data_IF_528829236464
#
_entry.id   IF_528829236464
#
_cell.length_a   1.000
_cell.length_b   1.000
_cell.length_c   1.000
_cell.angle_alpha   90.00
_cell.angle_beta   90.00
_cell.angle_gamma   90.00
#
_symmetry.space_group_name_H-M   'P 1'
#
loop_
_entity.id
_entity.type
_entity.pdbx_description
1 polymer ?
#
# COMPACT_ATOMS: atom_id res chain seq x y z
N UNK A 1 64.05 8.18 -10.93
CA UNK A 1 63.42 7.03 -11.82
C UNK A 1 62.20 7.67 -11.71
N UNK A 2 61.79 8.43 -12.79
CA UNK A 2 60.68 8.80 -12.52
C UNK A 2 59.54 8.02 -13.78
N UNK A 3 58.58 7.10 -13.32
CA UNK A 3 57.24 6.60 -14.30
C UNK A 3 56.01 7.65 -14.11
N UNK A 4 55.83 8.19 -15.66
CA UNK A 4 55.03 8.48 -15.78
C UNK A 4 54.00 7.44 -16.43
N UNK A 5 52.41 7.82 -15.75
CA UNK A 5 51.60 6.66 -16.15
C UNK A 5 50.65 7.54 -16.99
N UNK A 6 50.04 7.16 -18.41
CA UNK A 6 49.72 7.86 -18.91
C UNK A 6 48.40 7.21 -18.88
N UNK A 7 47.30 8.10 -18.73
CA UNK A 7 45.83 7.67 -18.32
C UNK A 7 45.19 8.12 -20.21
N UNK A 8 44.31 6.86 -20.84
CA UNK A 8 43.57 6.93 -22.24
C UNK A 8 42.37 8.24 -21.72
N UNK A 9 42.93 8.95 -22.96
CA UNK A 9 41.47 10.02 -23.27
C UNK A 9 39.94 9.39 -23.16
N UNK A 10 38.64 9.45 -22.51
CA UNK A 10 37.44 8.66 -22.88
C UNK A 10 37.09 10.16 -23.44
N UNK A 11 36.85 9.13 -24.97
CA UNK A 11 35.53 10.18 -25.67
C UNK A 11 34.75 10.02 -25.86
N UNK A 12 34.15 11.40 -25.35
CA UNK A 12 32.67 11.55 -25.00
C UNK A 12 31.72 10.59 -26.21
N UNK A 13 30.96 10.55 -26.44
CA UNK A 13 29.86 10.38 -27.57
C UNK A 13 28.43 10.51 -27.07
N UNK A 14 28.23 11.62 -27.91
CA UNK A 14 26.71 12.11 -27.32
C UNK A 14 25.70 11.21 -28.03
N UNK A 15 25.09 10.94 -27.43
CA UNK A 15 23.89 9.85 -27.65
C UNK A 15 22.59 10.80 -28.10
N UNK A 16 22.07 10.76 -29.30
CA UNK A 16 21.25 11.14 -30.30
C UNK A 16 19.45 11.00 -29.84
N UNK A 17 19.02 11.76 -29.43
CA UNK A 17 17.70 11.52 -29.33
C UNK A 17 17.06 12.08 -30.47
N UNK A 18 16.24 10.73 -30.37
CA UNK A 18 14.86 10.30 -31.75
C UNK A 18 14.05 11.25 -31.11
N UNK A 19 13.56 12.00 -31.81
CA UNK A 19 12.26 13.27 -31.75
C UNK A 19 11.02 12.19 -32.12
N UNK A 20 10.20 13.04 -31.11
CA UNK A 20 8.65 12.73 -31.94
C UNK A 20 7.79 11.72 -31.50
N UNK A 21 7.18 11.67 -30.57
CA UNK A 21 5.86 10.83 -30.35
C UNK A 21 4.71 12.04 -30.95
N UNK A 22 4.28 11.92 -31.95
CA UNK A 22 3.01 12.72 -32.22
C UNK A 22 1.63 12.42 -31.20
N UNK A 23 0.87 13.47 -31.45
CA UNK A 23 0.11 13.82 -30.71
C UNK A 23 -1.25 12.94 -31.19
N UNK A 24 -1.77 12.17 -29.97
CA UNK A 24 -2.80 10.93 -30.85
C UNK A 24 -4.34 12.07 -29.87
N UNK A 25 -5.37 12.34 -30.55
CA UNK A 25 -6.23 13.34 -30.02
C UNK A 25 -7.28 12.21 -29.31
N UNK A 26 -7.60 12.19 -28.01
CA UNK A 26 -8.51 11.24 -27.79
C UNK A 26 -9.54 12.45 -27.69
N UNK A 27 -10.47 11.74 -28.64
CA UNK A 27 -11.88 12.04 -28.53
C UNK A 27 -12.80 11.05 -29.59
N UNK A 28 -13.07 10.19 -28.96
CA UNK A 28 -14.52 9.69 -29.38
C UNK A 28 -15.73 9.08 -28.51
N UNK A 29 -16.44 10.19 -27.87
CA UNK A 29 -17.39 9.94 -26.72
C UNK A 29 -18.57 9.37 -27.66
N UNK A 30 -18.72 8.17 -27.64
CA UNK A 30 -19.66 7.42 -28.23
C UNK A 30 -20.93 7.23 -27.96
N UNK A 31 -21.95 8.71 -28.24
CA UNK A 31 -23.28 9.51 -27.99
C UNK A 31 -24.25 7.89 -28.27
N UNK A 32 -24.24 7.43 -27.20
CA UNK A 32 -25.94 6.09 -27.77
C UNK A 32 -27.16 7.08 -27.45
N UNK A 33 -27.82 7.35 -28.73
CA UNK A 33 -28.89 8.14 -28.50
C UNK A 33 -30.23 6.82 -28.35
N UNK A 34 -30.88 6.71 -27.48
CA UNK A 34 -31.96 5.77 -27.44
C UNK A 34 -32.96 6.41 -28.23
N UNK A 35 -33.29 5.91 -28.99
CA UNK A 35 -34.75 6.60 -29.69
C UNK A 35 -35.82 5.83 -29.24
N UNK A 36 -36.35 6.82 -28.72
CA UNK A 36 -38.02 6.59 -28.43
C UNK A 36 -38.59 6.46 -29.48
N UNK A 37 -39.45 5.12 -29.79
CA UNK A 37 -40.58 5.17 -30.63
C UNK A 37 -41.64 4.80 -29.61
N UNK A 38 -42.63 5.52 -29.29
CA UNK A 38 -43.97 5.95 -28.66
C UNK A 38 -44.68 5.05 -29.47
N UNK A 39 -45.11 3.77 -29.73
CA UNK A 39 -46.51 3.03 -30.14
C UNK A 39 -46.93 2.45 -29.06
N UNK A 40 -48.24 3.30 -28.39
CA UNK A 40 -49.27 2.71 -27.57
C UNK A 40 -50.40 1.82 -28.08
N UNK A 41 -50.32 0.80 -28.13
CA UNK A 41 -51.29 -0.57 -28.59
C UNK A 41 -51.81 -1.01 -26.44
N UNK A 42 -52.32 -0.30 -26.58
CA UNK A 42 -53.91 -0.98 -25.77
C UNK A 42 -54.58 -2.31 -25.64
N UNK A 43 -53.70 -2.99 -25.26
CA UNK A 43 -54.53 -4.41 -24.70
C UNK A 43 -54.94 -4.17 -23.41
N UNK A 44 -56.22 -4.95 -23.04
CA UNK A 44 -56.88 -4.51 -21.57
C UNK A 44 -57.09 -6.87 -21.54
N UNK A 45 -55.71 -7.11 -20.50
CA UNK A 45 -56.12 -8.27 -20.27
C UNK A 45 -56.30 -8.49 -18.49
N UNK A 46 -57.09 -8.68 -17.99
CA UNK A 46 -57.04 -8.43 -16.51
C UNK A 46 -56.68 -10.08 -16.10
N UNK A 47 -55.18 -9.91 -15.65
CA UNK A 47 -54.65 -11.02 -15.21
C UNK A 47 -54.17 -9.89 -13.69
N UNK A 48 -55.37 -11.12 -12.74
CA UNK A 48 -54.95 -10.80 -11.12
C UNK A 48 -53.91 -11.50 -10.56
N UNK A 49 -52.70 -10.91 -10.71
CA UNK A 49 -51.42 -11.55 -10.44
C UNK A 49 -51.34 -10.75 -8.86
N UNK A 50 -51.46 -11.41 -8.02
CA UNK A 50 -51.77 -11.24 -6.38
C UNK A 50 -49.93 -11.20 -6.21
N UNK A 51 -49.89 -9.86 -6.30
CA UNK A 51 -48.44 -9.29 -5.99
C UNK A 51 -47.90 -9.86 -4.51
N UNK A 52 -47.12 -11.40 -4.19
CA UNK A 52 -46.53 -11.13 -3.00
C UNK A 52 -45.52 -10.14 -2.85
N UNK A 53 -45.61 -9.60 -2.07
CA UNK A 53 -44.67 -8.55 -1.84
C UNK A 53 -44.15 -9.36 -1.09
N UNK A 54 -42.42 -9.46 -1.86
CA UNK A 54 -41.22 -9.30 -1.15
C UNK A 54 -40.54 -8.79 -0.63
N UNK A 55 -40.25 -8.95 0.68
CA UNK A 55 -40.08 -7.87 2.08
C UNK A 55 -38.37 -7.88 1.60
N UNK A 56 -38.30 -6.87 1.61
CA UNK A 56 -36.00 -6.41 1.29
C UNK A 56 -35.88 -7.12 2.25
N UNK A 57 -35.04 -7.99 1.58
CA UNK A 57 -34.19 -8.44 2.91
C UNK A 57 -32.90 -7.88 3.07
N UNK A 58 -32.98 -7.25 4.04
CA UNK A 58 -32.25 -6.17 4.72
C UNK A 58 -30.92 -6.91 4.20
N UNK A 59 -30.14 -6.95 3.71
CA UNK A 59 -28.58 -7.37 3.60
C UNK A 59 -27.71 -6.38 4.09
N UNK A 60 -27.68 -6.72 5.52
CA UNK A 60 -26.90 -6.52 6.63
C UNK A 60 -25.20 -6.97 5.91
N UNK A 61 -24.53 -5.60 5.02
CA UNK A 61 -23.58 -5.84 4.71
C UNK A 61 -22.53 -6.19 5.86
N UNK A 62 -22.03 -7.60 5.67
CA UNK A 62 -21.39 -8.16 6.49
C UNK A 62 -19.52 -7.64 6.52
N UNK A 63 -19.33 -6.06 5.26
CA UNK A 63 -18.64 -6.15 5.40
C UNK A 63 -17.46 -4.94 6.11
N UNK A 64 -18.39 -4.36 7.19
CA UNK A 64 -18.01 -3.60 8.36
C UNK A 64 -17.51 -4.29 9.26
N UNK A 65 -17.67 -5.42 9.74
CA UNK A 65 -17.53 -6.08 10.62
C UNK A 65 -15.89 -6.72 10.67
N UNK A 66 -15.53 -7.49 8.97
CA UNK A 66 -14.41 -7.84 8.44
C UNK A 66 -13.18 -6.97 8.70
N UNK A 67 -13.40 -5.62 8.13
CA UNK A 67 -12.96 -4.16 8.29
C UNK A 67 -12.38 -4.18 9.86
N UNK A 68 -12.99 -3.92 10.98
CA UNK A 68 -13.02 -3.68 12.36
C UNK A 68 -11.79 -5.01 12.72
N UNK A 69 -11.89 -6.45 12.63
CA UNK A 69 -11.29 -7.28 13.15
C UNK A 69 -10.05 -7.41 12.76
N UNK A 70 -9.84 -6.61 11.46
CA UNK A 70 -8.60 -6.29 10.99
C UNK A 70 -7.96 -5.68 11.23
N UNK A 71 -8.41 -4.07 11.54
CA UNK A 71 -7.50 -3.20 12.32
C UNK A 71 -7.59 -3.48 13.47
N UNK A 72 -8.04 -4.00 14.83
CA UNK A 72 -7.90 -4.40 15.66
C UNK A 72 -7.03 -5.01 15.49
N UNK A 73 -6.78 -6.31 14.71
CA UNK A 73 -5.33 -7.69 14.83
C UNK A 73 -4.20 -6.37 14.11
N UNK A 74 -4.03 -5.38 13.10
CA UNK A 74 -2.76 -4.65 12.62
C UNK A 74 -3.00 -3.86 14.32
N UNK A 75 -3.83 -3.64 15.54
CA UNK A 75 -3.37 -2.41 16.06
C UNK A 75 -2.49 -3.34 17.01
N UNK A 76 -3.54 -4.84 17.56
CA UNK A 76 -2.79 -5.61 18.56
C UNK A 76 -1.36 -5.59 18.24
N UNK A 77 -1.42 -6.20 16.74
CA UNK A 77 0.16 -6.70 16.58
C UNK A 77 1.44 -5.40 16.69
N UNK A 78 1.08 -4.30 16.17
CA UNK A 78 1.60 -2.93 16.65
C UNK A 78 1.62 -2.82 17.96
N UNK A 79 0.76 -2.72 18.78
CA UNK A 79 1.19 -2.93 20.40
C UNK A 79 1.52 -4.08 21.36
N UNK A 80 1.93 -5.23 20.81
CA UNK A 80 2.41 -6.34 21.28
C UNK A 80 4.13 -6.54 21.09
N UNK A 81 4.24 -5.77 19.99
CA UNK A 81 5.48 -5.64 19.37
C UNK A 81 6.13 -4.43 19.49
N UNK A 82 7.76 -4.53 19.79
CA UNK A 82 8.54 -3.36 19.74
C UNK A 82 8.61 -2.96 18.56
N UNK A 83 9.14 -3.91 17.52
CA UNK A 83 9.66 -3.05 16.20
C UNK A 83 8.40 -3.94 15.17
N UNK A 84 7.64 -3.72 14.57
CA UNK A 84 6.75 -3.91 13.41
C UNK A 84 6.95 -3.34 12.26
N UNK A 85 7.41 -3.88 10.77
CA UNK A 85 7.67 -3.67 9.88
C UNK A 85 6.72 -4.20 8.68
N UNK A 86 5.54 -3.67 8.12
CA UNK A 86 4.95 -4.08 7.13
C UNK A 86 5.93 -4.18 5.48
N UNK A 87 5.97 -5.31 5.10
CA UNK A 87 6.93 -5.35 3.85
C UNK A 87 6.64 -5.95 2.88
N UNK A 88 6.93 -6.27 1.37
CA UNK A 88 6.55 -6.88 0.67
C UNK A 88 8.14 -7.79 -0.06
N UNK A 89 8.06 -9.12 -0.08
CA UNK A 89 9.23 -9.68 -0.32
C UNK A 89 10.18 -9.23 -1.44
N UNK A 90 9.85 -8.82 -2.22
CA UNK A 90 10.26 -8.01 -3.55
C UNK A 90 11.03 -6.75 -3.46
N UNK A 91 10.55 -5.87 -2.45
CA UNK A 91 10.62 -4.27 -2.26
C UNK A 91 11.99 -4.70 -1.70
N UNK A 92 12.89 -3.45 -2.61
CA UNK A 92 14.19 -3.44 -2.57
C UNK A 92 14.62 -2.51 -0.87
N UNK A 93 13.49 -1.54 -1.07
CA UNK A 93 13.41 -0.72 0.25
C UNK A 93 13.06 -1.15 0.96
N UNK A 94 11.89 -2.40 1.37
CA UNK A 94 11.92 -3.25 2.35
C UNK A 94 12.83 -3.65 3.29
N UNK A 95 13.89 -4.05 2.16
CA UNK A 95 14.72 -4.97 2.14
C UNK A 95 16.05 -4.19 3.17
N UNK A 96 16.26 -3.20 2.67
CA UNK A 96 16.85 -1.92 2.89
C UNK A 96 16.81 -1.75 4.45
N UNK A 97 15.39 -1.66 5.20
CA UNK A 97 15.21 -1.16 6.55
C UNK A 97 15.21 -2.42 7.30
N UNK A 98 15.43 -3.97 6.76
CA UNK A 98 14.76 -5.08 7.30
C UNK A 98 16.50 -4.99 7.89
N UNK A 99 17.78 -4.61 6.52
CA UNK A 99 19.20 -4.76 6.71
C UNK A 99 19.21 -3.86 7.50
N UNK A 100 19.11 -2.75 7.65
CA UNK A 100 18.95 -1.51 8.75
C UNK A 100 18.55 -1.88 10.03
N UNK A 101 18.32 -2.68 10.50
CA UNK A 101 17.44 -3.31 11.79
C UNK A 101 18.72 -3.96 12.12
N UNK A 102 19.08 -5.47 11.16
CA UNK A 102 19.71 -5.96 11.47
C UNK A 102 21.05 -5.54 11.80
N UNK A 103 21.27 -4.90 11.15
CA UNK A 103 22.89 -4.00 11.86
C UNK A 103 23.18 -2.93 13.00
N UNK A 104 21.51 -2.65 13.53
CA UNK A 104 21.64 -2.56 15.01
C UNK A 104 21.39 -3.15 16.07
N UNK A 105 21.25 -4.47 15.27
CA UNK A 105 20.74 -6.07 16.12
C UNK A 105 19.69 -5.71 17.15
N UNK A 106 18.78 -5.52 16.40
CA UNK A 106 17.33 -5.71 16.57
C UNK A 106 16.36 -6.45 15.42
N UNK A 107 15.20 -7.47 15.94
CA UNK A 107 14.90 -8.40 15.01
C UNK A 107 12.93 -7.59 14.77
N UNK A 108 13.09 -6.86 14.01
CA UNK A 108 11.66 -6.34 13.87
C UNK A 108 11.01 -7.38 13.26
N UNK A 109 9.37 -7.64 14.10
CA UNK A 109 8.42 -8.75 13.56
C UNK A 109 8.31 -8.01 11.93
N UNK A 110 8.70 -8.66 10.91
CA UNK A 110 8.00 -8.41 9.54
C UNK A 110 7.25 -9.42 9.01
N UNK A 111 6.03 -8.84 8.36
CA UNK A 111 4.74 -8.77 7.78
C UNK A 111 4.90 -8.56 6.33
N UNK A 112 4.98 -10.11 6.06
CA UNK A 112 4.71 -9.52 4.32
C UNK A 112 3.66 -9.78 3.47
N UNK A 113 3.22 -8.92 3.03
CA UNK A 113 2.00 -8.84 2.80
C UNK A 113 1.44 -9.02 1.31
N UNK A 114 2.10 -9.30 0.34
CA UNK A 114 2.42 -10.25 -0.45
C UNK A 114 2.42 -11.97 -0.07
N UNK A 115 2.53 -12.35 1.20
CA UNK A 115 2.56 -13.95 1.09
C UNK A 115 0.98 -14.05 2.16
N UNK A 116 0.56 -12.89 2.59
CA UNK A 116 -0.90 -12.75 2.98
C UNK A 116 -1.99 -13.25 2.34
N UNK A 117 -1.51 -13.48 1.09
CA UNK A 117 -2.66 -13.99 -0.07
C UNK A 117 -3.51 -12.67 -0.28
N UNK A 118 -5.29 -12.79 -0.53
CA UNK A 118 -6.03 -12.11 -0.22
C UNK A 118 -6.51 -10.93 0.96
N UNK A 119 -5.61 -11.50 1.96
CA UNK A 119 -5.17 -10.04 3.09
C UNK A 119 -4.87 -9.31 2.86
N UNK A 120 -3.43 -9.76 2.26
CA UNK A 120 -2.57 -8.29 2.32
C UNK A 120 -2.88 -7.06 1.91
N UNK A 121 -3.71 -7.25 0.52
CA UNK A 121 -4.03 -5.41 -0.12
C UNK A 121 -5.50 -5.14 0.69
N UNK A 122 -5.93 -5.73 1.75
CA UNK A 122 -6.76 -5.52 2.76
C UNK A 122 -5.94 -4.55 3.73
N UNK A 123 -5.33 -5.13 4.37
CA UNK A 123 -4.17 -4.70 5.45
C UNK A 123 -3.23 -3.57 4.93
N UNK A 124 -2.51 -3.60 3.30
CA UNK A 124 -2.34 -2.53 3.04
C UNK A 124 -3.16 -1.03 2.67
N UNK A 125 -4.37 -1.07 2.19
CA UNK A 125 -5.38 -0.17 2.37
C UNK A 125 -5.75 0.37 4.03
N UNK A 126 -5.50 -0.96 4.81
CA UNK A 126 -6.22 -0.14 5.90
C UNK A 126 -5.06 0.38 6.41
N UNK A 127 -3.77 0.32 6.31
CA UNK A 127 -2.62 1.02 7.16
C UNK A 127 -2.60 2.36 6.34
N UNK A 128 -2.98 2.54 4.97
CA UNK A 128 -3.26 3.42 3.83
C UNK A 128 -3.72 4.39 4.78
N UNK A 129 -5.06 3.65 5.10
CA UNK A 129 -6.06 4.78 6.13
C UNK A 129 -5.56 5.19 7.22
N UNK A 130 -4.59 4.26 8.01
CA UNK A 130 -4.29 4.69 9.51
C UNK A 130 -3.27 5.45 9.43
N UNK A 131 -2.21 5.31 8.60
CA UNK A 131 -1.07 6.10 8.72
C UNK A 131 -0.72 6.65 7.64
N UNK A 132 -2.03 7.04 6.08
CA UNK A 132 -1.48 8.10 5.47
C UNK A 132 -0.66 7.26 4.26
N UNK A 133 0.37 6.07 4.49
CA UNK A 133 1.55 6.09 3.92
C UNK A 133 0.29 4.91 2.79
N UNK A 134 0.34 4.56 1.56
CA UNK A 134 0.35 4.08 0.72
C UNK A 134 1.23 2.85 0.15
N UNK A 135 2.54 3.12 0.40
CA UNK A 135 4.02 2.61 -0.23
C UNK A 135 4.14 2.18 1.25
N UNK A 136 5.27 0.35 0.65
CA UNK A 136 5.90 -0.54 1.84
C UNK A 136 7.35 0.26 1.40
N UNK A 137 7.99 -0.13 2.55
CA UNK A 137 8.31 -0.65 4.36
C UNK A 137 6.98 0.30 4.43
N UNK A 138 6.30 0.04 5.56
CA UNK A 138 5.56 0.68 6.87
C UNK A 138 5.68 0.51 8.03
N UNK A 139 6.79 1.12 8.68
CA UNK A 139 7.87 1.01 9.99
C UNK A 139 6.64 1.37 11.18
N UNK A 140 6.90 0.68 12.46
CA UNK A 140 5.89 1.19 13.77
C UNK A 140 7.46 0.51 14.40
N UNK A 141 7.23 1.19 15.21
CA UNK A 141 8.16 1.45 16.82
C UNK A 141 7.36 2.05 17.86
N UNK A 142 7.57 1.22 18.86
CA UNK A 142 6.63 1.23 20.30
C UNK A 142 5.35 1.80 20.20
N UNK A 143 4.34 1.17 18.84
CA UNK A 143 3.50 1.63 18.70
C UNK A 143 3.05 2.54 17.80
N UNK A 144 4.52 3.67 17.34
CA UNK A 144 4.39 4.99 16.83
C UNK A 144 4.55 4.40 15.27
N UNK A 145 3.49 5.11 14.52
CA UNK A 145 3.86 4.55 12.70
C UNK A 145 5.58 5.92 13.37
N UNK A 146 6.28 5.38 11.66
CA UNK A 146 7.85 6.33 11.95
C UNK A 146 7.95 6.47 10.34
N UNK A 147 7.10 5.81 9.46
CA UNK A 147 7.06 6.21 8.02
C UNK A 147 7.65 5.29 7.53
N UNK A 148 8.37 5.71 6.25
CA UNK A 148 8.93 4.54 5.52
C UNK A 148 10.24 4.65 5.60
N UNK A 149 10.97 3.87 4.55
CA UNK A 149 12.20 3.54 4.23
C UNK A 149 13.12 4.70 4.64
N UNK A 150 12.66 6.10 3.32
CA UNK A 150 13.10 7.03 3.42
C UNK A 150 13.37 8.11 4.96
N UNK A 151 11.89 7.79 6.11
CA UNK A 151 12.17 8.08 6.92
C UNK A 151 13.02 7.34 7.98
N UNK A 152 13.14 6.24 7.93
CA UNK A 152 13.58 5.76 9.08
C UNK A 152 14.99 5.86 8.76
N UNK A 153 15.64 5.92 7.24
CA UNK A 153 16.66 6.42 6.81
C UNK A 153 17.34 7.83 7.80
N UNK A 154 16.56 8.71 7.36
CA UNK A 154 16.59 9.98 8.35
C UNK A 154 17.06 9.74 9.43
N UNK A 155 16.07 8.88 10.32
CA UNK A 155 15.82 9.11 11.80
C UNK A 155 17.21 8.20 12.23
N UNK A 156 17.99 7.40 11.32
CA UNK A 156 19.04 6.89 11.69
C UNK A 156 20.19 7.12 11.18
N UNK A 157 20.33 8.52 10.41
CA UNK A 157 21.12 9.54 9.99
C UNK A 157 21.70 10.50 11.29
N UNK A 158 20.42 10.96 11.55
CA UNK A 158 20.34 11.47 12.92
C UNK A 158 20.64 11.39 14.66
N UNK A 159 21.03 9.95 14.04
CA UNK A 159 21.04 9.25 15.76
C UNK A 159 19.92 9.31 16.93
N UNK A 160 18.48 9.27 15.81
CA UNK A 160 17.28 9.31 16.98
C UNK A 160 16.33 8.30 16.72
N UNK A 161 16.93 7.12 15.80
CA UNK A 161 16.52 6.51 15.22
C UNK A 161 17.09 5.00 16.69
N UNK A 162 18.37 4.74 17.47
CA UNK A 162 18.38 3.96 18.40
C UNK A 162 18.02 4.32 19.55
N UNK A 163 17.59 5.40 20.34
CA UNK A 163 16.79 5.77 21.70
C UNK A 163 15.30 5.20 21.53
N UNK A 164 15.02 5.27 20.05
CA UNK A 164 13.60 5.09 19.72
C UNK A 164 13.36 3.49 20.10
N UNK A 165 14.05 3.03 19.54
CA UNK A 165 14.59 1.66 19.70
C UNK A 165 14.76 1.34 21.03
N UNK A 166 15.51 1.34 22.14
CA UNK A 166 16.09 1.08 23.20
C UNK A 166 14.29 1.33 23.80
N UNK A 167 13.88 2.63 23.87
CA UNK A 167 12.39 2.96 24.57
C UNK A 167 11.32 1.72 24.37
N UNK A 168 11.05 1.44 23.05
CA UNK A 168 10.53 0.15 22.48
C UNK A 168 10.47 -1.04 23.28
N UNK A 169 11.94 -1.21 23.38
CA UNK A 169 12.12 -2.80 23.33
C UNK A 169 12.23 -2.95 25.00
N UNK A 170 12.13 -1.41 25.96
CA UNK A 170 12.29 -1.75 27.07
C UNK A 170 10.80 -2.08 27.76
N UNK A 171 9.89 -0.94 26.74
CA UNK A 171 8.28 -1.17 27.01
C UNK A 171 7.77 -2.48 27.03
N UNK A 172 8.65 -3.37 25.68
CA UNK A 172 7.75 -4.40 25.55
C UNK A 172 7.75 -6.00 27.02
N UNK A 173 9.19 -5.74 27.85
CA UNK A 173 9.34 -6.30 28.62
C UNK A 173 8.47 -6.41 29.71
N UNK A 174 7.77 -5.19 29.81
CA UNK A 174 7.04 -4.82 30.90
C UNK A 174 5.65 -5.33 31.05
N UNK A 175 5.35 -5.54 29.68
CA UNK A 175 3.99 -6.48 29.60
C UNK A 175 3.81 -8.08 29.55
#
# INVERSE_FOLDING_TARGET
>A
MAITSHMPNLSYVPLDRPASFSHLPCNEFLRIQSNRASTSTSFSLGINVSRKQCKPMLVRSMGSSFGSRLEESVKKTVASNPVVVYSKSWCSYSSEVKSLFKKLGVEPLVIELDEMGAQGPQVQKLLERLTGQHTVPNVFIGGKHIGGCTDTVKLYRKGELEPLLSEATAKSKEN
#
